data_IF_659104675756
#
_entry.id   IF_659104675756
#
_cell.length_a   1.000
_cell.length_b   1.000
_cell.length_c   1.000
_cell.angle_alpha   90.00
_cell.angle_beta   90.00
_cell.angle_gamma   90.00
#
_symmetry.space_group_name_H-M   'P 1'
#
loop_
_entity.id
_entity.type
_entity.pdbx_description
1 polymer ?
#
# COMPACT_ATOMS: atom_id res chain seq x y z
N UNK A 1 0.38 -20.07 -22.37
CA UNK A 1 1.19 -19.00 -21.27
C UNK A 1 0.03 -18.24 -20.71
N UNK A 2 0.00 -18.66 -19.42
CA UNK A 2 -1.04 -17.92 -18.41
C UNK A 2 -0.12 -16.52 -18.12
N UNK A 3 -0.63 -15.73 -17.89
CA UNK A 3 -0.46 -14.05 -18.04
C UNK A 3 0.15 -13.99 -16.32
N UNK A 4 0.92 -13.29 -15.87
CA UNK A 4 1.16 -12.60 -14.82
C UNK A 4 0.50 -11.68 -14.79
N UNK A 5 0.22 -11.51 -13.48
CA UNK A 5 -0.94 -10.32 -13.32
C UNK A 5 -0.43 -9.87 -12.02
N UNK A 6 -1.02 -8.21 -11.92
CA UNK A 6 -0.22 -7.53 -10.73
C UNK A 6 -1.59 -6.58 -10.20
N UNK A 7 -1.79 -6.75 -8.90
CA UNK A 7 -2.53 -6.16 -7.81
C UNK A 7 -1.54 -4.88 -7.28
N UNK A 8 -2.51 -4.35 -7.06
CA UNK A 8 -2.11 -2.59 -6.46
C UNK A 8 -3.13 -2.65 -4.80
N UNK A 9 -2.31 -3.00 -3.72
CA UNK A 9 -3.18 -2.96 -2.67
C UNK A 9 -3.20 -1.36 -2.05
N UNK A 10 -4.30 -1.12 -1.66
CA UNK A 10 -3.61 0.56 -0.88
C UNK A 10 -4.68 0.10 0.89
N UNK A 11 -3.68 -0.03 1.63
CA UNK A 11 -4.64 -0.60 3.19
C UNK A 11 -4.79 1.22 3.61
N UNK A 12 -5.74 1.19 4.73
CA UNK A 12 -5.96 2.11 5.43
C UNK A 12 -4.78 2.23 6.25
N UNK A 13 -4.38 4.30 6.77
CA UNK A 13 -3.02 4.31 7.42
C UNK A 13 -3.63 3.39 8.92
N UNK A 14 -2.41 3.33 9.33
CA UNK A 14 -2.44 2.80 10.77
C UNK A 14 -1.91 0.63 10.71
N UNK A 15 -1.15 1.27 11.70
CA UNK A 15 -0.05 -0.70 11.77
C UNK A 15 -1.52 -2.06 11.67
N UNK A 16 -2.15 -1.37 12.06
CA UNK A 16 -3.53 -2.66 12.23
C UNK A 16 -4.06 -2.87 10.83
N UNK A 17 -4.17 -1.91 10.03
CA UNK A 17 -4.41 -1.70 8.78
C UNK A 17 -3.25 -2.91 7.82
N UNK A 18 -1.99 -2.22 8.04
CA UNK A 18 -1.35 -2.66 7.60
C UNK A 18 -0.63 -4.09 7.63
N UNK A 19 -0.42 -4.40 8.56
CA UNK A 19 -0.03 -5.80 8.90
C UNK A 19 -1.04 -6.63 8.30
N UNK A 20 -2.67 -6.60 8.65
CA UNK A 20 -3.49 -7.20 7.82
C UNK A 20 -3.60 -7.79 6.40
N UNK A 21 -3.08 -6.22 5.86
CA UNK A 21 -3.02 -6.29 4.45
C UNK A 21 -1.34 -6.98 3.95
N UNK A 22 -0.92 -6.91 4.45
CA UNK A 22 0.69 -7.72 4.50
C UNK A 22 -0.11 -8.97 4.29
N UNK A 23 -0.41 -10.05 5.77
CA UNK A 23 -0.90 -11.21 5.63
C UNK A 23 -1.60 -11.69 4.49
N UNK A 24 -2.39 -10.91 4.18
CA UNK A 24 -3.50 -11.05 3.20
C UNK A 24 -2.73 -11.48 1.49
N UNK A 25 -1.74 -10.29 1.86
CA UNK A 25 -0.87 -10.12 0.01
C UNK A 25 0.25 -11.25 0.17
N UNK A 26 0.24 -12.15 1.13
CA UNK A 26 0.95 -13.51 1.36
C UNK A 26 0.30 -14.74 1.08
N UNK A 27 -1.25 -14.15 1.67
CA UNK A 27 -1.89 -15.77 1.14
C UNK A 27 -2.33 -15.55 -0.22
N UNK A 28 -2.66 -14.76 -0.89
CA UNK A 28 -3.09 -14.32 -2.59
C UNK A 28 -1.74 -14.99 -2.98
N UNK A 29 -0.79 -14.38 -3.03
CA UNK A 29 0.66 -15.01 -3.64
C UNK A 29 0.86 -16.46 -3.46
N UNK A 30 0.59 -16.68 -2.31
CA UNK A 30 0.97 -18.20 -1.83
C UNK A 30 -0.69 -19.09 -2.89
N UNK A 31 -1.23 -18.77 -3.07
CA UNK A 31 -2.42 -19.28 -4.41
C UNK A 31 -2.49 -19.34 -5.62
N UNK A 32 -1.75 -17.85 -6.08
CA UNK A 32 -1.52 -17.61 -7.52
C UNK A 32 -0.42 -17.38 -7.68
N UNK A 33 0.26 -18.33 -7.93
CA UNK A 33 1.78 -18.44 -8.82
C UNK A 33 2.16 -17.44 -10.02
N UNK A 34 1.23 -16.24 -9.95
CA UNK A 34 1.25 -15.29 -11.15
C UNK A 34 0.91 -14.33 -11.04
N UNK A 35 0.32 -14.04 -9.53
CA UNK A 35 0.21 -12.68 -9.03
C UNK A 35 1.35 -12.08 -8.81
N UNK A 36 1.52 -11.18 -8.55
CA UNK A 36 2.51 -10.19 -8.15
C UNK A 36 1.88 -9.38 -7.80
N UNK A 37 2.07 -8.90 -6.19
CA UNK A 37 1.27 -7.57 -5.41
C UNK A 37 2.14 -6.59 -5.19
N UNK A 38 1.54 -5.57 -4.95
CA UNK A 38 2.17 -3.93 -4.74
C UNK A 38 1.55 -3.48 -3.66
N UNK A 39 2.32 -3.47 -2.45
CA UNK A 39 1.47 -2.81 -1.39
C UNK A 39 2.02 -1.20 -0.88
N UNK A 40 0.92 -0.21 -1.23
CA UNK A 40 1.10 0.77 -1.19
C UNK A 40 1.29 2.13 0.54
N UNK A 41 2.18 1.78 1.23
CA UNK A 41 2.51 1.95 2.28
C UNK A 41 1.94 3.59 2.72
N UNK A 42 1.55 4.30 3.54
CA UNK A 42 0.37 5.58 3.46
C UNK A 42 0.98 5.80 5.24
N UNK A 43 2.02 6.32 5.52
CA UNK A 43 2.33 6.94 6.76
C UNK A 43 1.61 8.22 7.42
N UNK A 44 1.28 7.53 8.59
CA UNK A 44 0.28 8.71 9.61
C UNK A 44 1.57 9.95 10.23
N UNK A 45 1.02 11.12 10.32
CA UNK A 45 2.00 12.15 10.56
C UNK A 45 1.87 11.84 12.12
N UNK A 46 1.28 10.90 12.99
CA UNK A 46 1.71 10.61 14.36
C UNK A 46 2.12 9.07 14.72
N UNK A 47 3.03 8.95 13.76
CA UNK A 47 3.35 7.20 13.58
C UNK A 47 4.12 6.88 15.16
N UNK A 48 3.74 5.95 15.59
CA UNK A 48 4.59 5.44 16.59
C UNK A 48 5.77 4.58 16.33
N UNK A 49 6.72 4.88 16.90
CA UNK A 49 8.23 3.56 16.55
C UNK A 49 7.58 2.37 16.09
N UNK A 50 6.83 1.38 16.89
CA UNK A 50 5.95 0.67 16.25
C UNK A 50 5.88 0.47 14.79
N UNK A 51 5.22 1.54 14.10
CA UNK A 51 4.62 1.44 12.67
C UNK A 51 6.23 1.58 11.94
N UNK A 52 7.56 1.88 12.47
CA UNK A 52 8.59 2.30 11.40
C UNK A 52 9.47 1.45 11.63
N UNK A 53 9.05 0.64 12.75
CA UNK A 53 10.32 -0.81 13.25
C UNK A 53 9.38 -1.72 12.04
N UNK A 54 8.37 -1.95 11.84
CA UNK A 54 7.39 -2.71 11.15
C UNK A 54 7.37 -2.25 9.61
N UNK A 55 7.70 -1.28 8.93
CA UNK A 55 7.93 -0.97 7.79
C UNK A 55 9.48 -1.07 7.34
N UNK A 56 10.21 -0.86 8.30
CA UNK A 56 11.71 -1.15 8.30
C UNK A 56 12.22 -2.59 7.77
N UNK A 57 11.25 -3.15 8.80
CA UNK A 57 11.60 -5.02 9.06
C UNK A 57 10.79 -4.90 7.65
N UNK A 58 9.59 -5.02 6.89
CA UNK A 58 9.21 -4.99 5.76
C UNK A 58 10.30 -5.14 3.98
N UNK A 59 10.87 -3.68 4.70
CA UNK A 59 11.96 -2.93 3.53
C UNK A 59 13.22 -4.29 3.41
N UNK A 60 13.46 -4.30 4.62
CA UNK A 60 14.90 -4.95 4.89
C UNK A 60 14.68 -6.73 4.89
N UNK A 61 13.35 -6.97 4.59
CA UNK A 61 13.54 -8.79 4.07
C UNK A 61 12.37 -8.81 3.66
N UNK A 62 13.04 -9.05 2.10
CA UNK A 62 12.15 -9.18 0.93
C UNK A 62 10.88 -10.87 1.29
N UNK A 63 9.69 -10.09 2.00
CA UNK A 63 8.76 -11.24 2.55
C UNK A 63 8.58 -12.61 1.46
N UNK A 64 8.40 -12.21 -0.04
CA UNK A 64 8.63 -12.94 -0.84
C UNK A 64 8.86 -12.05 -1.79
N UNK A 65 9.28 -12.63 -2.97
CA UNK A 65 9.90 -11.95 -4.46
C UNK A 65 9.07 -11.59 -5.11
N UNK A 66 7.67 -12.31 -5.14
CA UNK A 66 6.29 -11.83 -5.84
C UNK A 66 5.46 -10.33 -4.92
N UNK A 67 5.95 -9.98 -3.57
CA UNK A 67 5.30 -9.09 -2.79
C UNK A 67 6.25 -7.50 -2.78
N UNK A 68 6.15 -6.80 -3.08
CA UNK A 68 7.04 -5.21 -3.39
C UNK A 68 6.07 -4.05 -2.19
N UNK A 69 6.83 -3.15 -1.35
CA UNK A 69 6.26 -2.72 -0.71
C UNK A 69 6.78 -1.36 -1.19
N UNK A 70 6.20 -0.30 -1.58
CA UNK A 70 6.20 1.38 -2.09
C UNK A 70 5.95 2.37 -0.66
N UNK A 71 6.81 2.45 -0.05
CA UNK A 71 6.61 3.87 1.06
C UNK A 71 5.84 5.28 -0.15
N UNK A 72 5.07 5.40 0.27
CA UNK A 72 4.73 6.77 -0.12
C UNK A 72 5.33 8.17 0.60
N UNK A 73 5.28 9.16 -0.13
CA UNK A 73 6.05 10.44 0.58
C UNK A 73 5.10 10.98 2.10
N UNK A 74 5.62 11.38 2.89
CA UNK A 74 4.80 11.61 4.06
C UNK A 74 4.09 13.25 3.68
N UNK A 75 3.10 13.01 3.81
CA UNK A 75 2.87 14.76 3.56
C UNK A 75 2.72 16.05 5.29
N UNK A 76 3.09 16.70 4.65
CA UNK A 76 3.45 17.88 5.82
C UNK A 76 2.54 18.20 6.05
N UNK A 77 2.18 18.73 7.28
CA UNK A 77 0.95 19.80 7.24
C UNK A 77 -0.63 19.34 7.59
N UNK A 78 -0.77 18.33 7.86
CA UNK A 78 -2.16 18.06 8.37
C UNK A 78 -2.69 18.33 10.12
N UNK A 79 -3.54 19.47 9.83
CA UNK A 79 -4.04 19.83 11.23
C UNK A 79 -4.37 18.78 12.15
N UNK A 80 -3.63 19.24 13.27
CA UNK A 80 -3.90 17.86 14.06
C UNK A 80 -5.14 18.25 15.33
N UNK A 81 -5.95 19.29 14.88
CA UNK A 81 -7.29 19.59 15.80
C UNK A 81 -8.11 19.38 15.26
N UNK A 82 -8.07 18.83 14.22
CA UNK A 82 -9.46 18.54 13.19
C UNK A 82 -10.06 17.35 14.13
N UNK A 83 -11.41 16.99 13.81
CA UNK A 83 -12.25 16.12 14.14
C UNK A 83 -11.33 14.82 13.29
N UNK A 84 -11.29 13.58 13.91
CA UNK A 84 -11.06 12.35 13.49
C UNK A 84 -11.52 12.13 12.09
N UNK A 85 -12.64 12.74 11.51
CA UNK A 85 -13.40 12.35 10.55
C UNK A 85 -13.06 13.40 9.83
N UNK A 86 -12.46 14.72 9.85
CA UNK A 86 -12.17 16.36 8.64
C UNK A 86 -10.78 15.29 8.91
N UNK A 87 -9.94 15.32 9.82
CA UNK A 87 -8.64 14.59 9.54
C UNK A 87 -8.41 13.53 8.48
N UNK A 88 -8.97 12.65 8.53
CA UNK A 88 -9.28 10.99 7.99
C UNK A 88 -9.24 11.99 6.40
N UNK A 89 -10.77 12.76 6.04
CA UNK A 89 -10.35 12.87 5.01
C UNK A 89 -9.64 13.99 4.22
N UNK A 90 -9.09 14.78 5.02
CA UNK A 90 -7.46 15.39 4.26
C UNK A 90 -6.65 14.46 4.62
N UNK A 91 -6.33 13.96 5.13
CA UNK A 91 -5.48 12.89 4.62
C UNK A 91 -5.76 12.14 3.55
N UNK A 92 -6.51 11.27 2.78
CA UNK A 92 -7.18 10.84 2.04
C UNK A 92 -6.88 11.85 0.58
N UNK A 93 -6.94 12.57 0.56
CA UNK A 93 -7.27 13.78 -0.58
C UNK A 93 -5.09 14.65 -0.41
N UNK A 94 -4.87 14.89 0.23
CA UNK A 94 -3.82 15.02 -0.17
C UNK A 94 -2.45 13.49 -0.53
N UNK A 95 -3.00 12.54 -0.11
CA UNK A 95 -2.23 11.49 -0.49
C UNK A 95 -2.62 11.19 -2.15
N UNK A 96 -3.99 11.43 -2.44
CA UNK A 96 -4.23 11.14 -3.65
C UNK A 96 -3.09 11.30 -5.26
N UNK A 97 -2.48 12.50 -5.25
CA UNK A 97 -1.53 12.48 -5.88
C UNK A 97 -0.65 11.79 -6.03
N UNK A 98 -0.01 11.34 -4.73
CA UNK A 98 1.03 10.18 -4.37
C UNK A 98 0.75 9.12 -5.09
N UNK A 99 -0.70 8.42 -4.61
CA UNK A 99 -1.19 7.16 -5.01
C UNK A 99 -1.47 7.38 -6.48
N UNK A 100 -2.15 8.42 -7.48
CA UNK A 100 -1.57 8.11 -8.80
C UNK A 100 -0.35 8.15 -9.03
N UNK A 101 0.41 8.69 -8.78
CA UNK A 101 1.75 8.78 -9.39
C UNK A 101 2.35 7.53 -8.97
N UNK A 102 2.53 6.94 -8.18
CA UNK A 102 3.12 5.73 -7.70
C UNK A 102 2.39 4.73 -8.48
N UNK A 103 1.10 4.48 -8.95
CA UNK A 103 -0.07 3.90 -10.38
C UNK A 103 0.66 4.15 -11.16
N UNK A 104 1.25 5.39 -11.42
CA UNK A 104 1.39 5.42 -13.00
C UNK A 104 2.70 5.05 -13.35
N UNK A 105 3.54 5.24 -12.67
CA UNK A 105 5.55 4.95 -12.43
C UNK A 105 5.34 2.84 -12.37
N UNK A 106 4.21 2.79 -11.86
CA UNK A 106 3.81 1.20 -11.63
C UNK A 106 3.64 0.77 -12.91
N UNK A 107 2.46 1.60 -13.59
CA UNK A 107 2.23 0.81 -14.82
C UNK A 107 2.67 0.93 -16.32
N UNK A 108 4.07 2.07 -15.85
CA UNK A 108 5.42 2.20 -17.01
C UNK A 108 5.73 1.35 -16.58
N UNK A 109 6.91 1.10 -15.77
CA UNK A 109 7.61 -0.12 -15.40
C UNK A 109 7.13 -1.63 -15.76
N UNK A 110 5.53 -1.73 -16.03
CA UNK A 110 4.85 -2.94 -16.45
C UNK A 110 5.11 -3.07 -17.73
N UNK A 111 4.61 -1.79 -18.51
CA UNK A 111 5.12 -1.76 -19.91
C UNK A 111 6.47 -3.02 -20.71
N UNK A 112 7.22 -2.30 -19.57
CA UNK A 112 8.73 -3.17 -20.27
C UNK A 112 8.65 -4.29 -19.87
N UNK A 113 7.92 -4.98 -18.56
CA UNK A 113 7.76 -6.45 -18.03
C UNK A 113 7.14 -7.27 -18.52
N UNK A 114 5.93 -6.79 -19.55
CA UNK A 114 4.88 -7.62 -19.64
C UNK A 114 3.63 -8.02 -18.93
N UNK A 115 3.52 -7.52 -17.83
CA UNK A 115 2.93 -7.69 -16.63
C UNK A 115 1.23 -6.74 -17.18
N UNK A 116 0.13 -7.56 -16.37
CA UNK A 116 -1.01 -6.27 -16.92
C UNK A 116 -1.66 -6.23 -15.12
N UNK A 117 -2.36 -4.90 -14.88
CA UNK A 117 -2.39 -4.63 -13.54
C UNK A 117 -3.93 -4.94 -13.79
N UNK A 118 -3.99 -5.81 -12.93
CA UNK A 118 -5.64 -6.91 -12.71
C UNK A 118 -6.50 -5.85 -11.39
N UNK A 119 -5.90 -4.94 -11.16
CA UNK A 119 -7.28 -4.12 -10.21
C UNK A 119 -6.57 -3.16 -9.27
N UNK A 120 -7.01 -2.51 -8.48
CA UNK A 120 -7.09 -1.45 -7.59
C UNK A 120 -7.66 -2.20 -6.47
N UNK A 121 -7.09 -2.40 -5.35
CA UNK A 121 -8.37 -2.88 -4.17
C UNK A 121 -7.91 -2.12 -2.97
N UNK A 122 -8.66 -1.35 -3.19
CA UNK A 122 -8.77 -0.35 -1.60
C UNK A 122 -9.12 -0.78 -0.55
N UNK A 123 -8.84 -1.52 0.31
CA UNK A 123 -9.43 -2.13 1.14
C UNK A 123 -9.32 -1.20 2.62
N UNK A 124 -10.93 -0.75 2.35
CA UNK A 124 -11.06 0.35 3.50
C UNK A 124 -12.10 -1.20 4.63
N UNK A 125 -11.23 -1.46 5.68
CA UNK A 125 -11.75 -2.14 6.51
C UNK A 125 -12.46 -1.44 7.46
N UNK A 126 -13.83 -1.30 7.01
CA UNK A 126 -14.93 -0.57 8.67
C UNK A 126 -14.56 -0.50 9.63
N UNK A 127 -13.58 0.49 10.26
CA UNK A 127 -14.37 0.51 11.75
C UNK A 127 -15.55 0.38 12.06
N UNK A 128 -16.09 -0.57 12.70
CA UNK A 128 -17.45 -0.96 13.11
C UNK A 128 -17.20 -0.26 14.77
#
# INVERSE_FOLDING_TARGET
MEKASELVVIPSAGIGHLVSAVEMSKLLVARHDQLFITVLIMKLPFNSKGTEAYIASLEASPVLPRVNFITLPKVPDLDKHLSSHSFRNQFVESHKTHVKNAVAELTESQSESRRRLAGSSSTCFAQQ
#
